data_IF_240723838598
#
_entry.id   IF_240723838598
#
_cell.length_a   1.000
_cell.length_b   1.000
_cell.length_c   1.000
_cell.angle_alpha   90.00
_cell.angle_beta   90.00
_cell.angle_gamma   90.00
#
_symmetry.space_group_name_H-M   'P 1'
#
loop_
_entity.id
_entity.type
_entity.pdbx_description
1 polymer ?
#
# COMPACT_ATOMS: atom_id res chain seq x y z
N UNK A 1 58.65 -17.01 28.58
CA UNK A 1 57.72 -17.93 28.18
C UNK A 1 55.96 -17.51 28.03
N UNK A 2 56.02 -16.80 29.32
CA UNK A 2 54.71 -16.26 30.35
C UNK A 2 54.02 -14.93 29.05
N UNK A 3 54.86 -14.39 28.06
CA UNK A 3 54.55 -13.28 27.07
C UNK A 3 53.77 -13.83 25.86
N UNK A 4 54.67 -15.14 25.65
CA UNK A 4 53.79 -15.70 24.69
C UNK A 4 52.46 -16.39 24.41
N UNK A 5 52.05 -16.80 26.16
CA UNK A 5 50.95 -17.38 26.85
C UNK A 5 50.33 -15.88 26.77
N UNK A 6 50.29 -15.23 27.17
CA UNK A 6 49.23 -13.54 27.02
C UNK A 6 49.19 -12.77 26.05
N UNK A 7 50.36 -13.15 24.92
CA UNK A 7 49.52 -12.98 23.36
C UNK A 7 48.48 -13.99 22.76
N UNK A 8 48.59 -14.80 23.03
CA UNK A 8 47.57 -15.77 22.71
C UNK A 8 46.29 -15.51 23.08
N UNK A 9 46.14 -15.48 24.76
CA UNK A 9 44.73 -15.14 25.01
C UNK A 9 44.06 -13.78 24.73
N UNK A 10 45.24 -12.82 25.13
CA UNK A 10 44.47 -11.44 24.06
C UNK A 10 43.70 -11.37 22.84
N UNK A 11 45.23 -12.43 21.48
CA UNK A 11 44.69 -12.78 20.54
C UNK A 11 43.06 -13.05 20.38
N UNK A 12 42.83 -14.73 21.66
CA UNK A 12 41.47 -14.92 21.35
C UNK A 12 40.72 -14.02 21.83
N UNK A 13 40.67 -13.24 22.77
CA UNK A 13 39.77 -12.30 23.02
C UNK A 13 39.16 -11.17 22.15
N UNK A 14 39.87 -10.39 21.64
CA UNK A 14 40.00 -9.56 20.54
C UNK A 14 39.20 -10.61 19.14
N UNK A 15 39.34 -11.88 18.59
CA UNK A 15 38.62 -12.70 18.12
C UNK A 15 37.24 -12.81 18.13
N UNK A 16 36.68 -13.18 19.70
CA UNK A 16 35.71 -13.73 20.38
C UNK A 16 34.99 -11.94 20.45
N UNK A 17 35.69 -10.65 20.61
CA UNK A 17 34.99 -9.44 20.30
C UNK A 17 34.59 -9.20 18.96
N UNK A 18 35.50 -9.47 18.05
CA UNK A 18 35.04 -9.46 16.91
C UNK A 18 34.22 -10.59 16.07
N UNK A 19 33.79 -11.61 16.64
CA UNK A 19 33.06 -12.39 16.44
C UNK A 19 31.64 -12.27 17.01
N UNK A 20 31.50 -11.69 18.13
CA UNK A 20 30.36 -10.64 18.69
C UNK A 20 29.56 -9.57 18.31
N UNK A 21 30.74 -8.49 17.78
CA UNK A 21 30.74 -7.60 16.91
C UNK A 21 29.73 -7.60 15.31
N UNK A 22 30.84 -8.69 14.82
CA UNK A 22 30.00 -9.36 13.82
C UNK A 22 28.60 -9.95 13.94
N UNK A 23 28.34 -10.90 14.92
CA UNK A 23 27.06 -11.49 15.58
C UNK A 23 25.56 -10.28 15.34
N UNK A 24 26.69 -9.26 16.38
CA UNK A 24 25.55 -7.95 16.75
C UNK A 24 25.07 -6.84 15.31
N UNK A 25 26.41 -6.77 14.57
CA UNK A 25 26.04 -6.04 13.16
C UNK A 25 24.75 -6.80 12.06
N UNK A 26 24.96 -8.70 12.23
CA UNK A 26 23.72 -9.35 11.74
C UNK A 26 22.49 -9.40 11.96
N UNK A 27 22.25 -9.23 13.65
CA UNK A 27 21.05 -8.95 14.19
C UNK A 27 20.69 -7.66 13.78
N UNK A 28 21.60 -6.25 13.65
CA UNK A 28 20.83 -5.01 13.26
C UNK A 28 20.21 -4.97 12.00
N UNK A 29 21.11 -5.65 11.05
CA UNK A 29 20.64 -5.84 10.06
C UNK A 29 19.44 -6.53 9.77
N UNK A 30 18.86 -7.49 10.60
CA UNK A 30 17.71 -8.49 10.76
C UNK A 30 17.19 -8.02 10.81
N UNK A 31 16.95 -7.14 12.26
CA UNK A 31 16.05 -6.29 12.66
C UNK A 31 15.43 -4.81 11.81
N UNK A 32 16.54 -4.48 11.36
CA UNK A 32 16.01 -3.45 9.90
C UNK A 32 15.50 -3.73 9.41
N UNK A 33 15.85 -4.98 8.46
CA UNK A 33 15.14 -5.93 7.56
C UNK A 33 13.95 -6.29 8.21
N UNK A 34 13.59 -6.17 8.89
CA UNK A 34 11.88 -6.95 9.49
C UNK A 34 11.30 -5.90 10.23
N UNK A 35 11.54 -4.60 9.90
CA UNK A 35 11.63 -3.55 9.94
C UNK A 35 10.73 -2.22 9.28
N UNK A 36 11.80 -2.56 8.10
CA UNK A 36 11.52 -2.02 6.68
C UNK A 36 10.20 -2.64 6.22
N UNK A 37 10.67 -4.62 6.65
CA UNK A 37 9.34 -5.16 6.17
C UNK A 37 8.25 -4.89 6.51
N UNK A 38 7.60 -4.35 8.17
CA UNK A 38 6.60 -4.19 8.73
C UNK A 38 6.24 -2.27 8.18
N UNK A 39 6.98 -1.56 7.85
CA UNK A 39 6.83 -0.31 7.14
C UNK A 39 5.98 -0.74 5.84
N UNK A 40 6.64 -1.49 5.10
CA UNK A 40 5.89 -1.67 3.90
C UNK A 40 4.63 -2.32 4.08
N UNK A 41 4.18 -3.52 4.80
CA UNK A 41 3.08 -3.90 4.91
C UNK A 41 2.48 -2.40 5.15
N UNK A 42 2.41 -2.04 6.57
CA UNK A 42 1.70 -0.49 7.10
C UNK A 42 1.26 0.25 5.19
N UNK A 43 2.17 0.37 4.83
CA UNK A 43 2.21 1.38 3.66
C UNK A 43 0.94 0.90 2.32
N UNK A 44 1.31 -0.30 1.88
CA UNK A 44 0.79 -0.98 1.74
C UNK A 44 -0.86 -1.30 1.76
N UNK A 45 -1.16 -1.37 3.25
CA UNK A 45 -2.13 -1.42 3.61
C UNK A 45 -3.02 0.15 3.40
N UNK A 46 -2.01 1.42 3.87
CA UNK A 46 -3.00 2.62 3.47
C UNK A 46 -3.33 2.69 2.16
N UNK A 47 -2.04 2.06 1.08
CA UNK A 47 -2.22 2.44 -0.52
C UNK A 47 -3.79 1.23 -0.74
N UNK A 48 -3.87 0.44 -0.22
CA UNK A 48 -5.19 -0.16 -0.56
C UNK A 48 -6.68 0.61 -0.06
N UNK A 49 -6.05 1.26 0.87
CA UNK A 49 -7.27 1.85 1.44
C UNK A 49 -7.41 3.14 0.37
N UNK A 50 -7.21 3.79 0.01
CA UNK A 50 -6.93 4.73 -0.99
C UNK A 50 -7.32 4.42 -2.42
N UNK A 51 -6.70 3.17 -2.88
CA UNK A 51 -6.99 2.60 -4.02
C UNK A 51 -8.69 2.11 -4.31
N UNK A 52 -9.19 1.35 -3.32
CA UNK A 52 -10.52 0.83 -3.55
C UNK A 52 -11.04 2.39 -3.03
N UNK A 53 -11.29 3.63 -2.41
CA UNK A 53 -11.73 4.92 -2.03
C UNK A 53 -11.98 5.45 -3.38
N UNK A 54 -10.70 5.60 -3.88
CA UNK A 54 -10.38 5.92 -5.67
C UNK A 54 -11.09 5.27 -6.62
N UNK A 55 -11.30 4.11 -6.79
CA UNK A 55 -11.97 3.30 -7.70
C UNK A 55 -13.88 3.51 -6.82
N UNK A 56 -14.12 3.81 -5.83
CA UNK A 56 -15.47 3.90 -5.98
C UNK A 56 -15.84 5.36 -6.28
N UNK A 57 -15.03 6.28 -6.14
CA UNK A 57 -15.56 7.91 -6.02
C UNK A 57 -14.86 7.95 -7.45
N UNK A 58 -14.37 7.77 -8.38
CA UNK A 58 -13.38 8.45 -9.38
C UNK A 58 -14.67 7.79 -10.51
N UNK A 59 -15.59 6.75 -11.03
CA UNK A 59 -16.71 6.89 -11.72
C UNK A 59 -17.47 7.92 -11.61
N UNK A 60 -18.39 7.85 -10.86
CA UNK A 60 -19.31 9.15 -10.25
C UNK A 60 -19.05 10.33 -10.41
N UNK A 61 -17.84 10.61 -10.42
CA UNK A 61 -17.19 11.74 -10.77
C UNK A 61 -17.04 11.73 -11.72
N UNK A 62 -16.50 11.36 -12.67
CA UNK A 62 -15.97 11.31 -14.32
C UNK A 62 -17.76 11.68 -14.58
N UNK A 63 -18.74 10.69 -14.21
CA UNK A 63 -20.15 10.60 -14.70
C UNK A 63 -20.33 12.29 -14.14
N UNK A 64 -20.66 12.51 -12.91
CA UNK A 64 -20.86 14.11 -12.31
C UNK A 64 -20.21 15.02 -13.70
N UNK A 65 -19.01 14.87 -13.49
CA UNK A 65 -18.35 15.91 -14.65
C UNK A 65 -19.08 15.92 -16.12
N UNK A 66 -18.83 14.84 -16.26
CA UNK A 66 -19.45 14.66 -18.00
C UNK A 66 -21.10 15.64 -18.06
N UNK A 67 -21.75 14.87 -16.96
CA UNK A 67 -23.22 15.53 -17.30
C UNK A 67 -23.08 17.08 -16.74
N UNK A 68 -22.16 17.36 -16.37
CA UNK A 68 -22.02 18.91 -15.46
C UNK A 68 -21.60 19.94 -16.58
N UNK A 69 -20.75 19.45 -17.79
CA UNK A 69 -20.77 19.91 -18.64
C UNK A 69 -21.66 20.62 -19.57
N UNK A 70 -21.96 22.01 -19.65
CA UNK A 70 -22.99 22.62 -20.23
C UNK A 70 -23.07 22.48 -22.12
N UNK A 71 -23.24 21.36 -22.46
CA UNK A 71 -23.08 20.85 -23.73
C UNK A 71 -24.68 21.06 -23.99
N UNK A 72 -25.12 22.07 -24.71
CA UNK A 72 -26.24 22.51 -25.80
C UNK A 72 -26.76 21.29 -26.81
N UNK A 73 -26.03 20.20 -26.95
CA UNK A 73 -26.37 19.34 -28.20
C UNK A 73 -25.62 17.94 -27.21
N UNK A 74 -26.47 17.53 -26.15
CA UNK A 74 -26.31 16.03 -25.51
C UNK A 74 -27.56 15.13 -26.18
N UNK A 75 -27.47 14.43 -27.36
CA UNK A 75 -28.60 13.78 -27.41
C UNK A 75 -29.19 12.88 -26.92
N UNK A 76 -28.93 12.38 -25.47
CA UNK A 76 -28.98 11.57 -24.23
C UNK A 76 -30.03 12.56 -23.47
N UNK A 77 -29.77 13.56 -23.33
CA UNK A 77 -30.74 14.56 -22.75
C UNK A 77 -32.14 14.76 -23.14
N UNK A 78 -32.15 14.66 -24.68
CA UNK A 78 -33.80 14.45 -24.67
C UNK A 78 -34.51 13.17 -24.61
N UNK A 79 -34.27 12.33 -23.63
CA UNK A 79 -34.79 11.25 -23.62
C UNK A 79 -35.60 11.36 -21.73
N UNK A 80 -36.21 11.93 -21.51
CA UNK A 80 -37.18 11.86 -20.54
C UNK A 80 -36.48 11.09 -19.48
N UNK A 81 -35.62 10.37 -19.49
CA UNK A 81 -34.97 8.80 -18.35
C UNK A 81 -33.70 8.94 -18.66
N UNK A 82 -32.91 10.35 -19.33
CA UNK A 82 -31.82 10.44 -19.35
C UNK A 82 -30.99 10.66 -18.08
N UNK A 83 -31.58 12.16 -17.24
CA UNK A 83 -31.19 12.27 -16.36
C UNK A 83 -31.41 10.77 -14.69
N UNK A 84 -32.78 10.26 -14.56
CA UNK A 84 -32.83 9.26 -13.83
C UNK A 84 -31.68 7.71 -14.15
N UNK A 85 -31.44 7.70 -15.46
CA UNK A 85 -30.15 6.93 -16.12
C UNK A 85 -29.12 7.37 -15.61
N UNK A 86 -28.33 8.28 -15.74
CA UNK A 86 -27.30 8.81 -15.16
C UNK A 86 -26.55 8.54 -13.56
N UNK A 87 -28.32 9.03 -12.97
CA UNK A 87 -28.44 8.52 -11.56
C UNK A 87 -28.22 7.06 -11.40
N UNK A 88 -28.66 6.31 -12.09
CA UNK A 88 -28.59 4.93 -11.98
C UNK A 88 -26.84 4.73 -12.05
N UNK A 89 -26.52 4.77 -13.34
CA UNK A 89 -25.12 4.72 -13.49
C UNK A 89 -24.19 5.27 -12.78
N UNK A 90 -24.11 6.24 -11.72
CA UNK A 90 -23.39 6.74 -10.51
C UNK A 90 -23.38 5.93 -9.57
N UNK A 91 -24.77 4.88 -9.52
CA UNK A 91 -25.44 4.05 -7.85
C UNK A 91 -24.55 2.99 -8.25
N UNK A 92 -24.79 2.25 -9.92
CA UNK A 92 -24.12 0.88 -10.04
C UNK A 92 -22.86 0.84 -10.36
N UNK A 93 -22.11 2.09 -10.42
CA UNK A 93 -20.57 2.15 -10.45
C UNK A 93 -20.29 2.18 -9.28
N UNK A 94 -20.77 3.00 -8.30
CA UNK A 94 -20.35 2.80 -7.32
C UNK A 94 -20.42 1.54 -6.33
N UNK A 95 -21.73 0.39 -6.82
CA UNK A 95 -21.68 -0.43 -6.06
C UNK A 95 -20.95 -1.89 -6.61
N UNK A 96 -20.80 -1.74 -8.05
CA UNK A 96 -20.09 -2.60 -8.73
C UNK A 96 -18.81 -2.99 -8.41
N UNK A 97 -17.68 -1.51 -7.97
CA UNK A 97 -16.06 -2.31 -7.42
C UNK A 97 -16.66 -2.28 -5.68
N UNK A 98 -17.58 -1.94 -5.31
CA UNK A 98 -18.06 -2.81 -3.33
C UNK A 98 -18.45 -3.85 -3.58
N UNK A 99 -18.89 -4.47 -4.31
CA UNK A 99 -19.51 -6.15 -4.06
C UNK A 99 -18.29 -6.82 -4.86
N UNK A 100 -17.00 -6.42 -5.90
CA UNK A 100 -15.77 -7.31 -6.33
C UNK A 100 -14.53 -6.88 -5.08
N UNK A 101 -14.84 -6.17 -5.02
CA UNK A 101 -13.75 -6.00 -3.68
C UNK A 101 -13.98 -7.00 -2.15
N UNK A 102 -15.95 -6.79 -2.22
CA UNK A 102 -15.97 -7.69 -1.05
C UNK A 102 -15.83 -9.17 -1.02
N UNK A 103 -16.11 -9.50 -2.42
CA UNK A 103 -15.88 -11.01 -3.19
C UNK A 103 -14.70 -11.38 -3.13
N UNK A 104 -13.59 -10.22 -3.24
CA UNK A 104 -12.11 -10.63 -3.47
C UNK A 104 -11.62 -10.83 -1.88
N UNK A 105 -11.77 -10.66 -0.96
CA UNK A 105 -11.64 -10.45 0.42
C UNK A 105 -10.78 -9.25 0.76
N UNK A 106 -11.00 -8.34 -0.02
CA UNK A 106 -9.52 -7.33 0.60
C UNK A 106 -10.03 -6.64 0.88
N UNK A 107 -11.17 -6.25 1.55
CA UNK A 107 -11.75 -6.06 2.49
C UNK A 107 -12.13 -7.04 3.68
#
# INVERSE_FOLDING_TARGET
>A
KDVRARIKTLSRDVLSLADHATFLSQKISFLLDATLGMISIEQNAIIKIFSVAAVIFLPPTLVASIYGMNFDIIPELKWEFGYPFAIGLMVVSAILPFWYFRRRGWL
#
